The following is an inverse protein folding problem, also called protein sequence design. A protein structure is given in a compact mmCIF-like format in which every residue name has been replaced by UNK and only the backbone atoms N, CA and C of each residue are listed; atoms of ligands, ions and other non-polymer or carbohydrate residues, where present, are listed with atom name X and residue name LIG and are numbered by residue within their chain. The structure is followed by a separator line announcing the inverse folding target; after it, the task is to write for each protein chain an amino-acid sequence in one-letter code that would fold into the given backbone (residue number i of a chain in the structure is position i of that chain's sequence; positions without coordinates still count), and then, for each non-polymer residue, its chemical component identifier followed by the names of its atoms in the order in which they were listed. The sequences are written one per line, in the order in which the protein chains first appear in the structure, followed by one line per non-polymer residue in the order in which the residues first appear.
data_IF_093975662534
#
_entry.id   IF_093975662534
#
_cell.length_a   1.000
_cell.length_b   1.000
_cell.length_c   1.000
_cell.angle_alpha   90.00
_cell.angle_beta   90.00
_cell.angle_gamma   90.00
#
_symmetry.space_group_name_H-M   'P 1'
#
loop_
_entity.id
_entity.type
_entity.pdbx_description
1 polymer ?
#
# COMPACT_ATOMS: atom_id res chain seq x y z
N UNK A 1 -47.70 -30.54 37.89
CA UNK A 1 -47.34 -28.99 37.08
C UNK A 1 -46.10 -28.76 37.35
N UNK A 2 -45.27 -28.42 36.29
CA UNK A 2 -44.05 -27.50 35.97
C UNK A 2 -42.85 -29.39 35.47
N UNK A 3 -42.40 -29.31 33.89
CA UNK A 3 -41.17 -29.34 33.99
C UNK A 3 -41.44 -29.19 32.12
N UNK A 4 -41.08 -28.05 32.10
CA UNK A 4 -41.52 -27.47 30.35
C UNK A 4 -41.29 -26.44 29.90
N UNK A 5 -40.45 -25.38 30.87
CA UNK A 5 -39.75 -24.17 30.63
C UNK A 5 -38.43 -24.32 30.41
N UNK A 6 -37.72 -25.06 31.06
CA UNK A 6 -36.00 -24.61 31.14
C UNK A 6 -35.59 -24.38 29.63
N UNK A 7 -35.54 -26.07 28.81
CA UNK A 7 -35.62 -26.29 27.47
C UNK A 7 -35.33 -25.13 26.64
N UNK A 8 -36.33 -24.24 27.01
CA UNK A 8 -37.23 -23.47 25.37
C UNK A 8 -36.83 -22.48 25.27
N UNK A 9 -36.60 -21.70 27.05
CA UNK A 9 -35.20 -20.38 26.78
C UNK A 9 -34.41 -21.26 26.93
N UNK A 10 -33.82 -22.01 27.09
CA UNK A 10 -32.38 -22.36 26.50
C UNK A 10 -31.68 -22.92 25.23
N UNK A 11 -32.82 -22.81 24.48
CA UNK A 11 -32.60 -22.85 23.27
C UNK A 11 -32.73 -21.58 22.69
N UNK A 12 -33.59 -20.71 22.81
CA UNK A 12 -33.65 -19.29 22.44
C UNK A 12 -32.86 -18.60 22.68
N UNK A 13 -32.17 -18.54 23.99
CA UNK A 13 -30.39 -17.83 24.14
C UNK A 13 -30.23 -17.97 23.51
N UNK A 14 -29.70 -19.55 22.80
CA UNK A 14 -28.51 -20.21 22.37
C UNK A 14 -28.48 -19.76 20.99
N UNK A 15 -30.00 -19.47 20.01
CA UNK A 15 -30.41 -19.53 18.79
C UNK A 15 -29.52 -17.95 19.00
N UNK A 16 -30.10 -16.67 19.88
CA UNK A 16 -29.80 -15.74 19.90
C UNK A 16 -28.14 -15.22 20.23
N UNK A 17 -27.39 -16.32 20.97
CA UNK A 17 -26.13 -15.84 21.38
C UNK A 17 -25.31 -15.92 19.94
N UNK A 18 -25.50 -17.60 18.87
CA UNK A 18 -25.25 -17.51 17.74
C UNK A 18 -25.63 -16.40 16.24
N UNK A 19 -26.96 -15.77 16.82
CA UNK A 19 -26.89 -14.82 16.21
C UNK A 19 -26.04 -13.57 16.15
N UNK A 20 -25.73 -13.43 17.57
CA UNK A 20 -24.90 -11.96 18.17
C UNK A 20 -23.72 -12.30 17.80
N UNK A 21 -22.98 -13.49 17.94
CA UNK A 21 -21.67 -14.39 17.70
C UNK A 21 -21.66 -13.97 15.90
N UNK A 22 -22.66 -14.48 15.17
CA UNK A 22 -22.28 -14.25 13.52
C UNK A 22 -22.30 -12.81 13.12
N UNK A 23 -23.08 -12.06 13.98
CA UNK A 23 -23.21 -10.73 13.67
C UNK A 23 -21.99 -9.55 13.78
N UNK A 24 -21.34 -10.15 15.08
CA UNK A 24 -19.87 -9.63 15.76
C UNK A 24 -18.72 -9.77 14.64
N UNK A 25 -18.73 -11.42 14.24
CA UNK A 25 -17.95 -12.05 13.09
C UNK A 25 -17.79 -11.38 11.87
N UNK A 26 -19.10 -11.20 11.82
CA UNK A 26 -18.97 -9.83 10.19
C UNK A 26 -19.02 -9.31 10.68
N UNK A 27 -18.88 -7.85 11.69
CA UNK A 27 -18.78 -6.50 11.81
C UNK A 27 -17.40 -6.53 12.14
N UNK A 28 -16.62 -7.16 12.86
CA UNK A 28 -15.61 -6.79 13.45
C UNK A 28 -14.44 -6.80 12.68
N UNK A 29 -14.62 -7.26 11.62
CA UNK A 29 -13.22 -7.31 10.26
C UNK A 29 -13.38 -5.59 9.41
N UNK A 30 -14.80 -5.67 9.33
CA UNK A 30 -14.83 -4.07 8.91
C UNK A 30 -14.46 -2.86 9.89
N UNK A 31 -14.61 -2.91 11.06
CA UNK A 31 -14.43 -1.87 12.39
C UNK A 31 -13.02 -2.29 12.58
N UNK A 32 -12.24 -3.23 12.43
CA UNK A 32 -10.71 -3.25 12.66
C UNK A 32 -10.11 -2.74 11.04
N UNK A 33 -10.85 -3.22 9.59
CA UNK A 33 -10.25 -2.21 8.58
C UNK A 33 -9.99 -0.41 8.69
N UNK A 34 -11.47 -0.01 8.75
CA UNK A 34 -11.39 1.38 9.34
C UNK A 34 -10.54 1.84 10.20
N UNK A 35 -10.30 0.95 11.43
CA UNK A 35 -9.54 1.80 12.46
C UNK A 35 -7.97 1.42 12.12
N UNK A 36 -7.74 0.41 11.19
CA UNK A 36 -6.14 0.87 10.25
C UNK A 36 -6.08 1.73 9.46
N UNK A 37 -7.06 1.44 8.40
CA UNK A 37 -6.92 2.85 7.58
C UNK A 37 -6.85 4.18 8.46
N UNK A 38 -8.05 4.33 9.38
CA UNK A 38 -7.46 5.93 10.19
C UNK A 38 -6.10 6.18 10.46
N UNK A 39 -5.97 5.17 10.83
CA UNK A 39 -4.35 4.84 11.58
C UNK A 39 -3.11 5.38 10.63
N UNK A 40 -2.98 4.58 9.64
CA UNK A 40 -2.88 4.78 8.53
C UNK A 40 -2.62 6.55 8.01
N UNK A 41 -4.30 6.39 8.10
CA UNK A 41 -3.70 8.39 7.33
C UNK A 41 -2.95 9.35 8.62
N UNK A 42 -3.51 9.26 9.56
CA UNK A 42 -2.71 10.24 11.07
C UNK A 42 -1.52 9.40 10.71
N UNK A 43 -0.80 8.57 10.36
CA UNK A 43 1.03 8.45 10.18
C UNK A 43 1.25 8.82 8.92
N UNK A 44 0.62 8.78 7.64
CA UNK A 44 0.98 9.63 6.49
C UNK A 44 0.98 11.21 6.71
N UNK A 45 -0.32 11.71 7.28
CA UNK A 45 -0.22 12.92 7.59
C UNK A 45 0.97 13.58 8.13
N UNK A 46 1.20 13.08 9.70
CA UNK A 46 2.47 13.10 10.18
C UNK A 46 3.67 13.40 9.20
N UNK A 47 4.06 12.50 8.48
CA UNK A 47 4.92 12.16 7.69
C UNK A 47 4.56 13.91 6.63
N UNK A 48 3.90 13.74 6.25
CA UNK A 48 3.35 15.32 5.05
C UNK A 48 4.05 16.43 5.70
N UNK A 49 3.34 16.52 7.24
CA UNK A 49 3.47 18.27 7.77
C UNK A 49 4.46 18.13 8.43
N UNK A 50 5.26 17.49 8.92
CA UNK A 50 6.71 17.56 8.80
C UNK A 50 7.65 17.65 7.85
N UNK A 51 7.62 17.14 6.98
CA UNK A 51 8.18 17.39 5.56
C UNK A 51 7.89 19.12 4.88
N UNK A 52 6.53 18.95 4.97
CA UNK A 52 6.42 20.61 4.30
C UNK A 52 6.67 21.51 5.44
N UNK A 53 6.55 21.56 6.77
CA UNK A 53 6.87 22.14 7.57
C UNK A 53 8.37 22.51 8.10
N UNK A 54 9.28 21.95 7.24
CA UNK A 54 10.73 21.43 7.02
C UNK A 54 11.22 22.75 5.84
N UNK A 55 10.35 22.29 4.78
CA UNK A 55 10.54 22.60 3.39
C UNK A 55 9.75 24.57 2.98
N UNK A 56 8.93 24.53 4.11
CA UNK A 56 8.51 26.03 4.54
C UNK A 56 9.71 26.44 4.82
N UNK A 57 10.12 26.33 6.16
CA UNK A 57 11.74 26.77 6.85
C UNK A 57 12.15 27.13 5.67
N UNK A 58 13.11 26.15 4.91
CA UNK A 58 14.30 26.38 3.84
C UNK A 58 13.76 27.29 3.23
N UNK A 59 12.44 27.69 2.15
CA UNK A 59 12.37 28.46 1.40
C UNK A 59 11.76 29.66 2.27
N UNK A 60 11.54 29.87 3.38
CA UNK A 60 11.39 30.90 4.24
C UNK A 60 13.27 31.57 4.35
N UNK A 61 13.95 30.83 4.06
CA UNK A 61 15.09 31.41 4.59
C UNK A 61 16.35 31.82 3.24
N UNK A 62 15.29 30.94 1.68
CA UNK A 62 16.01 31.32 1.01
C UNK A 62 15.38 32.70 0.06
N UNK A 63 14.33 33.14 0.55
CA UNK A 63 13.46 34.07 -0.27
C UNK A 63 13.58 34.84 0.97
N UNK A 64 14.32 34.97 1.86
CA UNK A 64 14.61 36.58 2.49
C UNK A 64 14.96 37.57 1.93
N UNK A 65 13.91 38.62 1.81
CA UNK A 65 14.17 39.88 1.17
C UNK A 65 15.98 40.52 1.15
N UNK A 66 16.09 41.08 -0.06
CA UNK A 66 17.57 41.33 -0.33
C UNK A 66 17.92 42.75 0.56
N UNK A 67 16.57 43.68 0.53
CA UNK A 67 16.47 45.00 1.22
C UNK A 67 16.51 45.16 2.83
N UNK A 68 16.99 44.03 3.59
CA UNK A 68 17.03 44.17 4.92
C UNK A 68 18.18 44.29 5.26
N UNK A 69 18.80 44.53 6.59
CA UNK A 69 20.06 44.68 7.00
C UNK A 69 20.61 43.40 7.38
N UNK A 70 21.57 43.39 7.18
CA UNK A 70 23.00 42.35 7.18
C UNK A 70 22.43 41.92 9.21
N UNK A 71 23.04 42.73 10.27
CA UNK A 71 21.86 42.41 11.06
C UNK A 71 21.07 41.84 11.34
N UNK A 72 19.51 42.44 10.91
CA UNK A 72 17.89 41.52 10.47
C UNK A 72 18.21 40.51 9.40
N UNK A 73 18.71 40.10 8.72
CA UNK A 73 19.00 39.09 8.13
C UNK A 73 20.04 37.94 9.07
N UNK A 74 20.50 38.08 9.82
CA UNK A 74 21.23 37.20 10.51
C UNK A 74 20.40 36.81 11.65
N UNK A 75 19.55 37.81 12.47
CA UNK A 75 18.32 37.44 13.49
C UNK A 75 17.46 36.77 12.28
N UNK A 76 16.88 36.90 11.56
CA UNK A 76 15.54 36.23 10.75
C UNK A 76 16.52 34.41 10.54
N UNK A 77 17.38 34.71 10.20
CA UNK A 77 18.80 33.24 9.43
C UNK A 77 18.70 31.90 10.94
N UNK A 78 18.84 32.69 11.85
CA UNK A 78 19.55 32.13 13.57
C UNK A 78 17.67 31.62 13.88
N UNK A 79 16.61 32.21 13.96
CA UNK A 79 15.48 32.00 14.37
C UNK A 79 15.27 30.93 13.50
N UNK A 80 15.67 30.73 12.28
CA UNK A 80 14.56 29.86 10.83
C UNK A 80 15.85 28.70 11.27
N UNK A 81 17.00 29.10 11.44
CA UNK A 81 18.05 27.54 12.26
C UNK A 81 17.45 26.79 13.27
N UNK A 82 16.96 27.50 14.44
CA UNK A 82 17.11 26.94 15.63
C UNK A 82 15.57 26.12 15.46
N UNK A 83 14.53 26.95 14.76
CA UNK A 83 12.94 25.97 14.51
C UNK A 83 13.45 24.68 13.39
N UNK A 84 14.43 24.76 12.38
CA UNK A 84 14.55 23.35 11.90
C UNK A 84 15.40 22.95 12.62
N UNK A 85 16.38 23.07 13.50
CA UNK A 85 17.22 21.96 14.83
C UNK A 85 16.06 21.53 15.11
N UNK A 86 15.46 22.19 15.83
CA UNK A 86 14.08 21.30 16.88
C UNK A 86 12.98 20.46 15.93
N UNK A 87 12.86 20.89 14.66
CA UNK A 87 11.80 19.96 13.87
C UNK A 87 12.72 19.02 13.03
N UNK A 88 14.29 19.09 12.73
CA UNK A 88 14.64 17.88 12.82
C UNK A 88 15.46 16.71 13.54
N UNK A 89 15.16 17.37 15.31
CA UNK A 89 15.00 16.58 16.27
C UNK A 89 13.87 15.85 16.57
N UNK A 90 12.81 16.33 16.04
CA UNK A 90 11.10 15.62 16.13
C UNK A 90 11.67 14.45 15.35
N UNK A 91 12.20 14.62 14.15
CA UNK A 91 12.32 14.03 12.98
C UNK A 91 12.93 12.65 13.26
N UNK A 92 13.99 12.54 14.03
CA UNK A 92 15.20 11.63 14.48
C UNK A 92 14.31 10.86 15.35
N UNK A 93 13.35 11.15 16.71
CA UNK A 93 12.40 10.79 17.84
C UNK A 93 11.12 9.84 16.92
N UNK A 94 10.75 10.49 16.02
CA UNK A 94 8.95 9.81 15.87
C UNK A 94 8.98 9.69 14.51
N UNK A 95 9.76 10.03 13.20
CA UNK A 95 10.05 9.05 12.13
C UNK A 95 10.10 7.50 11.81
N UNK A 96 11.29 7.34 12.55
CA UNK A 96 11.24 5.92 12.49
C UNK A 96 10.03 5.16 13.12
N UNK A 97 9.39 5.16 14.07
CA UNK A 97 8.19 4.43 14.25
C UNK A 97 6.93 4.78 13.51
N UNK A 98 7.07 6.24 12.92
CA UNK A 98 5.56 6.50 12.09
C UNK A 98 5.99 5.29 10.68
N UNK A 99 7.54 5.31 10.29
CA UNK A 99 7.79 4.80 8.75
C UNK A 99 7.45 2.95 9.22
N UNK A 100 7.63 2.68 10.14
CA UNK A 100 7.58 1.07 10.80
C UNK A 100 5.97 0.77 10.61
N UNK A 101 5.22 1.97 11.60
CA UNK A 101 4.12 1.37 11.19
C UNK A 101 2.99 1.88 9.55
N UNK A 102 3.88 2.17 8.74
CA UNK A 102 3.08 2.64 7.12
C UNK A 102 3.45 1.22 6.70
N UNK A 103 4.74 0.73 7.18
CA UNK A 103 5.52 -0.63 6.27
C UNK A 103 4.71 -1.68 6.65
N UNK A 104 4.66 -1.60 8.43
CA UNK A 104 3.94 -3.02 8.44
C UNK A 104 2.34 -2.86 8.03
N UNK A 105 1.62 -1.84 7.64
CA UNK A 105 0.46 -1.90 7.32
C UNK A 105 0.53 -2.58 5.58
N UNK A 106 1.21 -1.79 4.92
CA UNK A 106 2.06 -1.53 3.36
C UNK A 106 2.14 -3.39 2.91
N UNK A 107 3.31 -4.06 3.86
CA UNK A 107 4.01 -5.14 3.83
C UNK A 107 2.58 -6.39 4.34
N UNK A 108 1.29 -5.89 4.90
CA UNK A 108 0.72 -7.06 5.34
C UNK A 108 0.37 -8.01 3.91
N UNK A 109 0.72 -10.07 4.87
CA UNK A 109 0.25 -10.64 3.85
C UNK A 109 -0.87 -11.30 3.93
N UNK A 110 -1.85 -12.16 3.00
CA UNK A 110 -2.75 -12.63 3.20
C UNK A 110 -4.24 -11.79 1.74
N UNK A 111 -5.23 -12.81 1.90
CA UNK A 111 -5.84 -12.48 0.64
C UNK A 111 -6.53 -11.09 0.94
N UNK A 112 -6.90 -10.45 1.99
CA UNK A 112 -7.35 -9.18 2.44
C UNK A 112 -6.05 -8.22 3.10
N UNK A 113 -5.08 -8.72 2.39
CA UNK A 113 -4.21 -7.28 2.55
C UNK A 113 -4.51 -6.33 1.56
N UNK A 114 -3.86 -4.91 2.00
CA UNK A 114 -4.14 -4.01 1.31
C UNK A 114 -3.81 -3.64 0.04
N UNK A 115 -2.42 -4.12 -0.08
CA UNK A 115 -1.79 -3.96 -1.40
C UNK A 115 -2.56 -4.81 -2.43
N UNK A 116 -3.05 -5.97 -2.12
CA UNK A 116 -3.87 -7.18 -3.04
C UNK A 116 -5.46 -6.72 -3.16
N UNK A 117 -6.19 -5.97 -2.13
CA UNK A 117 -7.18 -5.56 -2.92
C UNK A 117 -7.00 -4.30 -3.55
N UNK A 118 -6.19 -3.46 -3.04
CA UNK A 118 -5.84 -2.27 -4.26
C UNK A 118 -5.45 -2.80 -5.70
N UNK A 119 -4.70 -3.63 -5.95
CA UNK A 119 -4.31 -4.15 -7.04
C UNK A 119 -5.96 -5.30 -7.59
N UNK A 120 -6.66 -5.83 -7.17
CA UNK A 120 -8.28 -6.11 -7.73
C UNK A 120 -8.66 -5.03 -7.93
N UNK A 121 -9.40 -4.16 -7.27
CA UNK A 121 -9.36 -3.13 -7.49
C UNK A 121 -9.49 -2.31 -8.57
N UNK A 122 -7.90 -2.35 -8.74
CA UNK A 122 -7.09 -1.42 -10.28
C UNK A 122 -7.72 -2.41 -11.18
N UNK A 123 -7.52 -3.76 -11.38
CA UNK A 123 -8.16 -4.90 -11.94
C UNK A 123 -8.96 -4.74 -12.53
N UNK A 124 -10.15 -4.73 -11.73
CA UNK A 124 -12.25 -4.65 -11.62
C UNK A 124 -12.17 -3.52 -12.62
N UNK A 125 -11.26 -2.87 -12.33
CA UNK A 125 -11.62 -1.26 -13.42
C UNK A 125 -11.18 -1.00 -14.52
N UNK A 126 -9.96 -2.46 -15.21
CA UNK A 126 -9.52 -1.38 -16.53
C UNK A 126 -9.86 -2.75 -17.40
N UNK A 127 -9.24 -2.28 -18.82
CA UNK A 127 -9.70 -3.26 -19.56
C UNK A 127 -8.91 -3.80 -20.65
N UNK A 128 -7.13 -2.95 -20.14
CA UNK A 128 -6.23 -4.10 -20.15
C UNK A 128 -4.67 -4.23 -19.52
N UNK A 129 -3.86 -4.64 -19.87
CA UNK A 129 -2.90 -4.75 -19.01
C UNK A 129 -2.11 -3.76 -18.92
N UNK A 130 -2.05 -2.84 -19.45
CA UNK A 130 -1.22 -1.39 -19.11
C UNK A 130 -2.44 -0.60 -18.25
N UNK A 131 -3.33 -0.47 -18.32
CA UNK A 131 -4.17 0.54 -17.46
C UNK A 131 -4.05 -0.35 -16.08
N UNK A 132 -4.07 -1.66 -16.46
CA UNK A 132 -4.45 -2.54 -15.07
C UNK A 132 -3.20 -2.17 -14.47
N UNK A 133 -1.67 -2.28 -14.55
CA UNK A 133 -0.70 -2.24 -14.08
C UNK A 133 -0.65 -0.46 -13.79
N UNK A 134 -0.71 0.69 -14.30
CA UNK A 134 -0.78 2.24 -14.38
C UNK A 134 -1.67 2.20 -12.66
N UNK A 135 -2.86 1.90 -13.43
CA UNK A 135 -3.77 2.12 -11.48
C UNK A 135 -3.35 1.22 -10.19
N UNK A 136 -3.01 0.25 -10.41
CA UNK A 136 -1.90 -0.29 -9.39
C UNK A 136 -0.36 0.33 -9.02
N UNK A 137 0.36 1.04 -10.17
CA UNK A 137 1.14 1.85 -9.62
C UNK A 137 1.00 2.82 -8.86
N UNK A 138 -0.40 3.58 -9.75
CA UNK A 138 -0.55 4.57 -8.79
C UNK A 138 -0.50 4.60 -7.61
N UNK A 139 -1.80 4.11 -7.58
CA UNK A 139 -2.19 3.57 -6.34
C UNK A 139 -1.27 3.53 -5.17
N UNK A 140 -0.50 2.75 -5.33
CA UNK A 140 0.87 2.56 -4.52
C UNK A 140 2.07 3.59 -4.35
N UNK A 141 1.88 4.02 -5.66
CA UNK A 141 3.02 5.44 -5.48
C UNK A 141 2.57 6.51 -4.27
N UNK A 142 1.19 6.90 -4.32
CA UNK A 142 0.70 7.65 -3.15
C UNK A 142 0.99 7.18 -1.97
N UNK A 143 1.49 6.37 -1.55
CA UNK A 143 2.00 5.91 -0.33
C UNK A 143 3.52 6.11 -0.26
N UNK A 144 4.11 5.19 -1.14
CA UNK A 144 5.44 5.01 -1.31
C UNK A 144 6.34 6.59 -1.32
N UNK A 145 5.52 7.64 -1.98
CA UNK A 145 5.92 8.93 -1.92
C UNK A 145 6.36 9.83 -0.52
N UNK A 146 4.98 9.13 -0.18
CA UNK A 146 5.36 9.60 1.85
C UNK A 146 6.23 8.87 2.70
N UNK A 147 6.50 7.70 2.42
CA UNK A 147 7.57 6.60 2.61
C UNK A 147 8.60 7.74 2.55
N UNK A 148 8.93 7.83 1.22
CA UNK A 148 10.18 8.84 0.84
C UNK A 148 10.58 9.62 1.63
N UNK A 149 9.58 10.86 1.90
CA UNK A 149 9.71 11.68 2.42
C UNK A 149 10.26 11.48 3.96
N UNK A 150 9.61 10.52 4.46
CA UNK A 150 9.91 9.88 5.74
C UNK A 150 11.20 9.33 5.71
N UNK A 151 12.04 9.10 4.75
CA UNK A 151 13.23 8.60 4.79
C UNK A 151 14.47 9.70 4.46
N UNK A 152 13.97 10.43 3.74
CA UNK A 152 14.53 12.02 3.33
C UNK A 152 14.70 13.01 4.71
N UNK A 153 13.60 12.99 5.57
CA UNK A 153 13.37 13.69 6.94
C UNK A 153 14.83 13.17 7.69
N UNK A 154 14.78 11.44 7.43
CA UNK A 154 15.63 11.30 8.42
C UNK A 154 17.44 10.98 8.19
N UNK A 155 17.41 11.44 7.16
CA UNK A 155 18.64 12.41 6.15
C UNK A 155 19.19 13.41 6.80
N UNK A 156 18.35 14.15 6.69
CA UNK A 156 18.54 15.37 7.32
C UNK A 156 18.23 15.09 8.52
N UNK A 157 17.52 14.69 9.25
CA UNK A 157 17.96 14.65 10.52
C UNK A 157 19.64 14.03 10.95
N UNK A 158 20.23 13.26 10.26
CA UNK A 158 21.37 12.17 10.50
C UNK A 158 22.23 13.50 10.02
N UNK A 159 22.25 14.09 8.75
CA UNK A 159 23.03 15.31 8.31
C UNK A 159 23.33 16.24 9.37
N UNK A 160 22.85 16.69 10.17
CA UNK A 160 21.76 18.05 10.97
C UNK A 160 23.36 17.58 12.36
N UNK A 161 24.27 18.96 12.34
CA UNK A 161 25.37 18.66 13.45
C UNK A 161 24.81 18.74 14.78
N UNK A 162 24.04 19.25 15.03
CA UNK A 162 23.28 19.88 16.37
C UNK A 162 21.87 18.47 16.50
N UNK A 163 21.69 17.90 15.75
CA UNK A 163 20.66 16.29 16.44
C UNK A 163 21.61 15.34 16.55
N UNK A 164 21.46 14.86 17.65
CA UNK A 164 21.87 13.48 18.10
C UNK A 164 20.69 11.94 17.68
N UNK A 165 21.47 11.65 16.29
CA UNK A 165 20.58 10.42 15.72
C UNK A 165 21.71 9.47 15.80
N UNK A 166 22.37 8.96 16.65
CA UNK A 166 23.13 7.36 16.54
C UNK A 166 22.95 6.78 16.32
N UNK A 167 21.64 5.80 15.91
CA UNK A 167 21.45 4.73 14.80
C UNK A 167 20.57 5.07 13.88
N UNK A 168 21.17 6.62 13.04
CA UNK A 168 20.60 7.27 12.01
C UNK A 168 20.88 6.25 11.18
N UNK A 169 21.88 6.09 10.35
CA UNK A 169 22.62 5.41 9.53
C UNK A 169 21.66 3.61 9.25
N UNK A 170 21.65 3.45 10.33
CA UNK A 170 21.13 2.03 10.22
C UNK A 170 19.86 1.93 10.02
N UNK A 171 19.04 2.96 10.90
CA UNK A 171 17.41 3.55 10.60
C UNK A 171 17.29 3.50 9.31
N UNK A 172 17.72 4.42 8.53
CA UNK A 172 17.59 4.96 6.85
C UNK A 172 17.88 3.76 6.03
N UNK A 173 18.83 2.96 5.96
CA UNK A 173 19.15 1.73 5.62
C UNK A 173 18.09 0.53 5.88
N UNK A 174 17.58 0.52 6.95
CA UNK A 174 16.58 -0.42 7.02
C UNK A 174 15.39 0.09 6.58
N UNK A 175 15.08 1.50 6.81
CA UNK A 175 12.99 1.81 5.96
C UNK A 175 13.68 2.14 4.38
N UNK A 176 14.90 1.92 4.05
CA UNK A 176 15.40 1.64 2.36
C UNK A 176 14.86 0.80 2.00
N UNK A 177 15.54 -0.94 2.72
CA UNK A 177 15.53 -1.93 2.46
C UNK A 177 13.79 -2.43 2.62
N UNK A 178 13.18 -1.73 3.19
CA UNK A 178 11.96 -1.90 3.34
C UNK A 178 10.59 -1.48 2.28
N UNK A 179 11.61 0.28 1.88
CA UNK A 179 10.59 0.43 0.88
C UNK A 179 10.80 -0.73 -0.66
N UNK A 180 12.25 -1.11 -0.70
CA UNK A 180 12.79 -2.29 -1.84
C UNK A 180 11.88 -3.52 -2.04
N UNK A 181 11.55 -3.61 -0.62
CA UNK A 181 10.64 -5.49 -0.53
C UNK A 181 9.00 -4.89 -0.73
N UNK A 182 8.44 -3.31 -0.13
CA UNK A 182 7.29 -3.02 -1.00
C UNK A 182 7.32 -3.23 -2.60
N UNK A 183 7.99 -2.44 -2.95
CA UNK A 183 7.92 -2.44 -4.61
C UNK A 183 8.17 -4.05 -5.38
N UNK A 184 9.23 -4.78 -4.45
CA UNK A 184 9.35 -6.29 -4.77
C UNK A 184 7.52 -6.75 -4.79
N UNK A 185 7.10 -6.72 -3.21
CA UNK A 185 6.20 -7.49 -3.02
C UNK A 185 4.69 -7.26 -3.99
N UNK A 186 4.45 -5.52 -4.24
CA UNK A 186 4.01 -5.10 -5.51
C UNK A 186 3.81 -5.91 -6.75
N UNK A 187 4.71 -5.51 -7.18
CA UNK A 187 5.48 -6.81 -8.60
C UNK A 187 5.21 -8.30 -8.66
N UNK A 188 5.26 -9.17 -7.49
CA UNK A 188 4.37 -9.82 -6.92
C UNK A 188 3.24 -10.40 -7.30
N UNK A 189 2.20 -9.31 -6.28
CA UNK A 189 1.13 -9.48 -6.06
C UNK A 189 0.36 -8.83 -7.84
N UNK A 190 1.02 -7.79 -8.56
CA UNK A 190 0.56 -7.54 -9.86
C UNK A 190 0.52 -8.64 -10.99
N UNK A 191 1.62 -9.55 -10.50
CA UNK A 191 2.23 -10.85 -11.71
C UNK A 191 3.68 -10.31 -12.08
N UNK A 192 4.60 -10.99 -12.28
CA UNK A 192 6.04 -10.76 -12.87
C UNK A 192 5.70 -10.62 -14.41
N UNK A 193 4.78 -11.51 -15.09
CA UNK A 193 4.53 -11.48 -16.72
C UNK A 193 3.96 -9.93 -16.91
N UNK A 194 2.97 -9.52 -16.58
CA UNK A 194 2.20 -8.35 -16.45
C UNK A 194 3.41 -6.71 -16.21
N UNK A 195 3.92 -7.24 -15.18
CA UNK A 195 5.34 -6.13 -15.34
C UNK A 195 6.12 -6.44 -16.58
N UNK A 196 6.64 -7.60 -16.69
CA UNK A 196 7.61 -7.08 -17.45
C UNK A 196 6.56 -6.64 -19.38
N UNK A 197 5.53 -7.54 -18.96
CA UNK A 197 4.79 -6.69 -20.44
C UNK A 197 4.38 -5.17 -20.74
N UNK A 198 4.36 -4.70 -19.66
CA UNK A 198 3.99 -3.37 -19.65
C UNK A 198 5.39 -2.81 -19.97
N UNK A 199 6.73 -3.01 -19.20
CA UNK A 199 8.10 -2.53 -18.94
C UNK A 199 8.50 -2.09 -20.65
N UNK A 200 8.28 -3.44 -21.61
CA UNK A 200 8.15 -3.85 -22.87
C UNK A 200 7.52 -2.92 -23.78
N UNK A 201 6.18 -2.49 -23.24
CA UNK A 201 5.34 -2.26 -24.16
C UNK A 201 5.65 -0.53 -23.55
N UNK A 202 6.04 0.03 -22.56
CA UNK A 202 6.50 1.57 -22.62
C UNK A 202 7.75 1.68 -23.41
N UNK A 203 8.53 0.36 -23.49
CA UNK A 203 10.34 0.82 -24.07
C UNK A 203 9.91 0.50 -25.38
N UNK A 204 8.97 -0.37 -26.01
CA UNK A 204 8.77 -0.89 -27.33
C UNK A 204 7.02 0.07 -27.71
N UNK A 205 6.66 0.43 -28.28
CA UNK A 205 5.24 0.80 -28.19
C UNK A 205 5.17 -0.13 -29.62
N UNK A 206 5.07 -1.13 -29.71
CA UNK A 206 4.19 -2.32 -30.38
C UNK A 206 2.82 -1.87 -30.69
N UNK A 207 2.11 -1.85 -31.80
CA UNK A 207 1.01 -1.72 -32.57
C UNK A 207 -0.53 -3.15 -32.08
N UNK A 208 -0.02 -3.86 -30.76
CA UNK A 208 -0.71 -5.00 -30.76
C UNK A 208 -1.36 -4.59 -29.45
N UNK A 209 -2.53 -4.59 -28.97
CA UNK A 209 -3.50 -4.04 -27.71
C UNK A 209 -3.25 -5.76 -27.28
N UNK A 210 -2.67 -5.96 -26.66
CA UNK A 210 -3.11 -7.42 -25.25
C UNK A 210 -4.59 -7.00 -24.57
N UNK A 211 -5.48 -7.58 -24.15
CA UNK A 211 -6.39 -7.92 -23.45
C UNK A 211 -6.48 -9.07 -22.70
N UNK A 212 -7.32 -8.88 -21.51
CA UNK A 212 -7.41 -9.93 -20.45
C UNK A 212 -8.77 -10.96 -20.93
N UNK A 213 -8.51 -12.01 -21.09
CA UNK A 213 -9.40 -12.67 -21.96
C UNK A 213 -10.47 -13.18 -20.56
N UNK A 214 -10.23 -13.23 -19.73
CA UNK A 214 -11.06 -13.35 -18.49
C UNK A 214 -10.63 -12.94 -16.97
N UNK A 215 -11.33 -12.86 -15.56
CA UNK A 215 -10.98 -12.91 -14.84
C UNK A 215 -10.91 -14.18 -13.94
N UNK A 216 -10.29 -15.26 -14.93
CA UNK A 216 -10.34 -16.70 -14.79
C UNK A 216 -8.88 -17.27 -14.13
N UNK A 217 -8.15 -15.85 -14.76
CA UNK A 217 -6.82 -16.17 -14.52
C UNK A 217 -5.77 -15.26 -13.22
N UNK A 218 -6.48 -15.91 -11.87
CA UNK A 218 -5.96 -15.42 -10.72
C UNK A 218 -4.80 -16.51 -10.27
N UNK A 219 -3.36 -16.50 -9.83
CA UNK A 219 -2.44 -16.81 -8.76
C UNK A 219 -3.14 -17.22 -7.36
N UNK A 220 -5.16 -17.67 -7.16
CA UNK A 220 -5.62 -17.94 -6.05
C UNK A 220 -6.46 -19.20 -7.04
N UNK A 221 -6.78 -20.01 -5.99
CA UNK A 221 -6.60 -21.51 -6.63
C UNK A 221 -8.35 -21.54 -7.32
N UNK A 222 -8.56 -22.37 -8.03
CA UNK A 222 -9.83 -22.58 -8.22
C UNK A 222 -10.68 -22.66 -7.65
N UNK A 223 -12.16 -22.08 -8.00
CA UNK A 223 -13.56 -22.33 -7.14
C UNK A 223 -13.84 -23.75 -8.24
N UNK A 224 -14.34 -24.87 -7.47
CA UNK A 224 -14.65 -26.25 -8.36
C UNK A 224 -15.94 -25.55 -8.84
N UNK A 225 -16.09 -25.83 -10.12
CA UNK A 225 -17.47 -26.35 -11.03
C UNK A 225 -17.98 -27.39 -10.71
N UNK A 226 -19.44 -27.30 -10.96
CA UNK A 226 -19.98 -28.25 -10.66
C UNK A 226 -20.41 -28.35 -12.21
N UNK A 227 -20.27 -29.63 -12.79
CA UNK A 227 -20.88 -30.34 -14.49
C UNK A 227 -22.44 -30.19 -14.14
N UNK A 228 -22.92 -29.95 -15.18
CA UNK A 228 -24.15 -30.48 -15.78
C UNK A 228 -23.79 -31.59 -17.11
N UNK A 229 -24.00 -32.75 -17.26
CA UNK A 229 -23.81 -33.34 -18.08
C UNK A 229 -24.80 -33.28 -19.47
N UNK A 230 -24.21 -33.16 -20.32
CA UNK A 230 -24.89 -33.72 -21.54
C UNK A 230 -24.18 -34.13 -23.08
N UNK A 231 -24.79 -35.34 -23.73
CA UNK A 231 -24.42 -35.87 -24.36
C UNK A 231 -24.13 -35.61 -26.02
N UNK A 232 -23.70 -35.97 -26.50
CA UNK A 232 -23.28 -36.51 -28.14
C UNK A 232 -23.30 -35.69 -29.58
N UNK A 233 -22.06 -35.51 -29.84
CA UNK A 233 -21.62 -37.17 -30.78
C UNK A 233 -20.88 -36.86 -32.05
N UNK A 234 -19.52 -37.54 -32.93
CA UNK A 234 -19.25 -37.43 -33.94
C UNK A 234 -18.63 -36.36 -34.24
N UNK A 235 -17.57 -36.10 -35.11
CA UNK A 235 -16.37 -37.33 -35.50
C UNK A 235 -15.11 -36.82 -36.58
N UNK A 236 -13.82 -36.98 -36.04
CA UNK A 236 -12.98 -37.01 -37.26
C UNK A 236 -12.80 -36.10 -38.48
N UNK A 237 -11.53 -35.96 -38.50
CA UNK A 237 -10.06 -36.14 -38.70
C UNK A 237 -9.22 -35.26 -39.44
N UNK A 238 -7.89 -34.79 -38.80
CA UNK A 238 -6.82 -34.21 -39.48
C UNK A 238 -5.57 -33.79 -38.87
N UNK A 239 -4.86 -33.89 -39.10
CA UNK A 239 -3.38 -33.93 -38.36
C UNK A 239 -2.58 -32.56 -38.40
N UNK A 240 -1.91 -32.44 -36.99
CA UNK A 240 -0.35 -31.98 -37.03
C UNK A 240 -0.11 -30.00 -36.90
N UNK A 241 0.50 -29.73 -36.03
CA UNK A 241 1.35 -28.76 -35.66
C UNK A 241 0.97 -27.51 -35.37
N UNK A 242 1.05 -27.07 -34.28
CA UNK A 242 1.87 -25.62 -33.70
C UNK A 242 1.97 -26.24 -32.32
N UNK A 243 2.90 -26.52 -31.41
CA UNK A 243 3.53 -25.85 -29.99
C UNK A 243 3.42 -24.63 -29.89
N UNK A 244 2.36 -24.14 -29.61
CA UNK A 244 2.46 -22.58 -28.64
C UNK A 244 1.52 -22.67 -27.70
N UNK A 245 0.86 -23.32 -27.09
CA UNK A 245 -0.32 -22.91 -26.10
C UNK A 245 0.61 -21.88 -25.31
N UNK A 246 0.91 -20.55 -25.23
CA UNK A 246 0.92 -19.74 -23.34
C UNK A 246 -0.71 -19.74 -23.13
N UNK A 247 -0.94 -20.28 -22.37
CA UNK A 247 -2.11 -20.16 -21.56
C UNK A 247 -2.61 -18.64 -21.35
N UNK A 248 -3.54 -18.15 -21.01
CA UNK A 248 -4.09 -17.03 -21.34
C UNK A 248 -4.69 -17.09 -19.88
#
# INVERSE_FOLDING_TARGET
MGLQTDSTLGIGRNEELKRTVDTLSRELPEALHHLRSDSLRESLTKIETMYDTITDLMETAVTLPEEISNAERDKKLKAIQTRLEDRLKMCSNEIPGILDRINDFLAEDGPRSFLRQSVQKAFDNSNDFVGYYEKSKTSMLNYWVVVVKGIYLLQMAYDAPNVDFSEGMLTIQRQMGKLDNQEQTFKEVVGQNTVRMVERALLRPSSIPVMFLTDEGFGIGPKRLSVPDTTSSYSQKGTADVENAIWV
#
